data_IF_439359060826
#
_entry.id   IF_439359060826
#
_cell.length_a   1.000
_cell.length_b   1.000
_cell.length_c   1.000
_cell.angle_alpha   90.00
_cell.angle_beta   90.00
_cell.angle_gamma   90.00
#
_symmetry.space_group_name_H-M   'P 1'
#
loop_
_entity.id
_entity.type
_entity.pdbx_description
1 polymer ?
#
# COMPACT_ATOMS: atom_id res chain seq x y z
N UNK A 1 -21.90 74.26 2.56
CA UNK A 1 -21.25 73.82 3.50
C UNK A 1 -21.44 72.08 3.04
N UNK A 2 -20.18 71.15 2.30
CA UNK A 2 -20.41 70.15 1.69
C UNK A 2 -19.65 69.48 2.35
N UNK A 3 -19.81 68.12 3.48
CA UNK A 3 -18.83 67.28 3.90
C UNK A 3 -19.44 66.09 3.44
N UNK A 4 -18.99 65.18 2.71
CA UNK A 4 -18.91 63.86 2.60
C UNK A 4 -17.34 63.17 2.10
N UNK A 5 -16.57 63.10 2.98
CA UNK A 5 -16.23 61.37 3.87
C UNK A 5 -14.98 61.07 3.09
N UNK A 6 -14.10 60.96 3.36
CA UNK A 6 -12.63 60.27 3.03
C UNK A 6 -13.13 58.42 3.17
N UNK A 7 -12.54 57.56 2.08
CA UNK A 7 -12.89 56.36 2.49
C UNK A 7 -11.47 55.59 2.23
N UNK A 8 -11.21 55.71 3.64
CA UNK A 8 -10.14 54.72 3.81
C UNK A 8 -9.73 53.09 3.80
N UNK A 9 -9.37 52.80 2.81
CA UNK A 9 -9.00 51.48 2.10
C UNK A 9 -7.87 51.23 2.75
N UNK A 10 -8.45 50.36 3.89
CA UNK A 10 -7.14 49.86 4.54
C UNK A 10 -6.38 48.19 3.92
N UNK A 11 -5.42 48.42 3.50
CA UNK A 11 -4.48 47.23 3.04
C UNK A 11 -4.09 46.43 4.29
N UNK A 12 -4.61 45.00 4.40
CA UNK A 12 -4.12 44.54 5.29
C UNK A 12 -3.55 43.60 4.86
N UNK A 13 -1.78 44.10 5.40
CA UNK A 13 -1.04 42.68 4.60
C UNK A 13 -1.26 41.76 5.91
N UNK A 14 -1.25 40.38 4.80
CA UNK A 14 -1.86 39.14 5.55
C UNK A 14 -0.08 39.07 5.42
N UNK A 15 0.40 38.44 6.38
CA UNK A 15 1.77 38.13 6.45
C UNK A 15 1.12 36.12 6.90
N UNK A 16 1.40 35.53 5.27
CA UNK A 16 1.48 34.32 5.51
C UNK A 16 2.54 34.08 6.32
N UNK A 17 2.44 33.46 7.59
CA UNK A 17 3.28 32.61 7.74
C UNK A 17 3.70 31.26 7.45
N UNK A 18 4.49 30.99 6.57
CA UNK A 18 4.94 29.99 6.02
C UNK A 18 5.40 29.35 7.21
N UNK A 19 4.39 28.30 8.07
CA UNK A 19 4.65 27.11 8.91
C UNK A 19 5.27 26.25 8.12
N UNK A 20 6.70 25.89 8.55
CA UNK A 20 7.62 25.13 7.93
C UNK A 20 7.04 23.80 8.01
N UNK A 21 6.33 23.25 7.32
CA UNK A 21 5.81 22.27 7.19
C UNK A 21 6.79 20.79 7.03
N UNK A 22 6.92 20.74 8.17
CA UNK A 22 8.32 19.15 8.38
C UNK A 22 7.05 18.24 8.34
N UNK A 23 6.54 17.93 7.29
CA UNK A 23 6.16 15.94 7.06
C UNK A 23 7.23 15.41 7.88
N UNK A 24 6.70 14.93 9.24
CA UNK A 24 7.30 13.55 9.23
C UNK A 24 7.71 12.38 8.57
N UNK A 25 8.66 11.83 7.93
CA UNK A 25 9.21 10.89 6.99
C UNK A 25 8.16 10.00 6.88
N UNK A 26 8.00 9.28 6.08
CA UNK A 26 6.85 7.91 5.88
C UNK A 26 7.32 7.20 5.65
N UNK A 27 7.28 5.83 6.34
CA UNK A 27 8.11 4.43 5.65
C UNK A 27 6.46 3.54 5.54
N UNK A 28 7.31 2.65 4.37
CA UNK A 28 6.53 0.75 4.28
C UNK A 28 7.70 0.39 4.69
N UNK A 29 7.02 -0.88 6.08
CA UNK A 29 7.95 -1.58 6.72
C UNK A 29 7.31 -2.72 5.97
N UNK A 30 7.61 -3.84 5.37
CA UNK A 30 7.26 -5.11 4.74
C UNK A 30 7.95 -6.08 5.30
N UNK A 31 7.07 -7.01 6.03
CA UNK A 31 7.61 -8.51 6.35
C UNK A 31 7.09 -9.83 5.20
N UNK A 32 7.73 -10.34 5.44
CA UNK A 32 7.69 -11.52 4.37
C UNK A 32 7.54 -12.59 4.63
N UNK A 33 6.35 -14.26 4.67
CA UNK A 33 6.76 -14.98 4.68
C UNK A 33 5.95 -16.01 3.39
N UNK A 34 6.40 -16.91 2.99
CA UNK A 34 7.71 -18.09 3.88
C UNK A 34 8.57 -17.62 3.08
N UNK A 35 9.26 -16.75 2.09
CA UNK A 35 10.27 -16.42 1.21
C UNK A 35 11.44 -16.04 2.02
N UNK A 36 11.49 -15.02 3.01
CA UNK A 36 12.76 -14.80 3.63
C UNK A 36 12.33 -13.88 5.03
N UNK A 37 13.51 -13.92 5.89
CA UNK A 37 13.61 -13.13 6.88
C UNK A 37 14.25 -12.12 6.83
N UNK A 38 14.23 -11.21 5.63
CA UNK A 38 14.14 -10.05 4.97
C UNK A 38 13.12 -9.20 5.35
N UNK A 39 13.21 -7.82 5.80
CA UNK A 39 12.77 -6.95 6.31
C UNK A 39 13.15 -5.50 5.42
N UNK A 40 12.15 -5.05 4.63
CA UNK A 40 12.88 -3.94 4.06
C UNK A 40 11.75 -2.52 4.30
N UNK A 41 12.82 -1.92 4.56
CA UNK A 41 12.16 -0.48 5.11
C UNK A 41 12.58 0.76 3.80
N UNK A 42 11.45 1.46 3.45
CA UNK A 42 11.17 1.70 2.33
C UNK A 42 10.38 3.50 2.65
N UNK A 43 11.42 4.46 2.33
CA UNK A 43 10.91 5.87 2.22
C UNK A 43 9.96 6.48 1.49
N UNK A 44 8.89 6.39 1.74
CA UNK A 44 8.00 6.82 1.15
C UNK A 44 6.84 8.50 1.11
N UNK A 45 8.03 9.24 1.96
CA UNK A 45 7.78 10.62 1.66
C UNK A 45 7.38 11.62 0.78
N UNK A 46 8.28 10.97 -0.41
CA UNK A 46 7.80 12.16 -1.13
C UNK A 46 6.89 11.05 -2.31
N UNK A 47 6.05 10.33 -1.97
CA UNK A 47 5.26 8.93 -2.71
C UNK A 47 6.12 7.70 -2.72
N UNK A 48 5.38 7.20 -3.59
CA UNK A 48 5.27 5.49 -4.09
C UNK A 48 5.48 5.32 -4.87
N UNK A 49 6.33 4.47 -6.12
CA UNK A 49 6.49 4.22 -7.07
C UNK A 49 6.36 3.04 -7.54
N UNK A 50 6.96 2.19 -6.36
CA UNK A 50 7.07 0.39 -6.71
C UNK A 50 8.53 0.29 -5.79
N UNK A 51 8.35 -1.08 -5.32
CA UNK A 51 9.75 -1.30 -4.43
C UNK A 51 10.29 -2.90 -5.32
N UNK A 52 11.52 -3.12 -5.21
CA UNK A 52 12.00 -4.84 -5.60
C UNK A 52 12.97 -5.18 -5.12
N UNK A 53 12.73 -6.32 -4.82
CA UNK A 53 14.91 -6.73 -4.20
C UNK A 53 14.61 -7.78 -4.37
N UNK A 54 15.95 -8.60 -4.38
CA UNK A 54 16.29 -10.02 -4.55
C UNK A 54 16.33 -10.95 -3.11
N UNK A 55 15.80 -11.85 -3.18
CA UNK A 55 16.28 -13.01 -1.91
C UNK A 55 16.65 -14.34 -2.40
N UNK A 56 17.51 -14.82 -2.00
CA UNK A 56 17.77 -16.15 -2.33
C UNK A 56 17.71 -17.31 -1.38
N UNK A 57 16.87 -18.55 -1.65
CA UNK A 57 16.80 -19.57 -0.72
C UNK A 57 17.41 -21.14 -1.35
N UNK A 58 17.75 -21.59 -0.01
CA UNK A 58 18.23 -23.33 -1.30
C UNK A 58 17.02 -23.81 -1.63
N UNK A 59 17.34 -24.66 -2.43
CA UNK A 59 15.91 -25.72 -2.88
C UNK A 59 16.07 -26.99 -2.71
N UNK A 60 15.10 -27.54 -2.05
CA UNK A 60 15.42 -29.42 -1.68
C UNK A 60 14.53 -30.02 -1.98
N UNK A 61 13.88 -29.62 -2.78
CA UNK A 61 12.27 -30.40 -3.41
C UNK A 61 12.31 -30.39 -4.88
N UNK A 62 11.88 -31.33 -5.51
CA UNK A 62 11.50 -31.73 -7.38
C UNK A 62 10.07 -31.63 -7.04
N UNK A 63 9.63 -30.92 -8.10
CA UNK A 63 8.47 -31.37 -8.47
C UNK A 63 7.45 -30.47 -8.84
N UNK A 64 6.26 -29.95 -8.99
CA UNK A 64 5.07 -28.58 -9.46
C UNK A 64 4.41 -28.75 -7.89
N UNK A 65 4.14 -27.56 -7.38
CA UNK A 65 3.38 -27.47 -6.49
C UNK A 65 2.81 -25.99 -6.17
N UNK A 66 2.03 -25.93 -5.42
CA UNK A 66 1.52 -24.59 -5.23
C UNK A 66 1.48 -24.10 -3.82
N UNK A 67 1.95 -23.11 -3.07
CA UNK A 67 2.35 -22.55 -2.07
C UNK A 67 1.55 -21.38 -2.03
N UNK A 68 0.51 -20.91 -0.30
CA UNK A 68 -0.18 -19.83 -0.57
C UNK A 68 1.50 -18.75 -0.05
N UNK A 69 1.35 -17.74 -0.47
CA UNK A 69 2.13 -16.70 0.26
C UNK A 69 1.43 -15.46 1.19
N UNK A 70 2.16 -14.80 2.25
CA UNK A 70 1.39 -13.45 2.90
C UNK A 70 2.59 -12.28 2.84
N UNK A 71 1.96 -10.92 2.42
CA UNK A 71 2.93 -9.96 2.95
C UNK A 71 2.65 -9.22 3.95
N UNK A 72 3.37 -8.85 5.03
CA UNK A 72 2.09 -7.95 5.76
C UNK A 72 3.29 -6.73 5.56
N UNK A 73 2.15 -5.16 5.50
CA UNK A 73 2.85 -4.53 5.39
C UNK A 73 2.31 -3.13 6.15
N UNK A 74 3.54 -2.47 7.22
CA UNK A 74 2.81 -1.27 7.76
C UNK A 74 3.47 0.04 6.91
N UNK A 75 2.12 0.89 7.51
CA UNK A 75 2.75 2.41 6.86
C UNK A 75 2.61 3.46 8.06
N UNK A 76 3.65 4.10 8.02
CA UNK A 76 3.54 5.15 9.29
C UNK A 76 4.94 5.92 9.12
N UNK A 77 5.03 7.21 9.86
CA UNK A 77 6.35 7.93 10.59
C UNK A 77 6.70 6.45 11.62
N UNK A 78 8.14 6.35 11.27
CA UNK A 78 8.91 5.17 11.92
C UNK A 78 10.02 6.10 12.60
N UNK A 79 9.96 5.65 14.16
CA UNK A 79 10.92 4.75 14.99
C UNK A 79 10.16 3.42 15.16
N UNK A 80 11.08 1.92 15.04
CA UNK A 80 11.02 1.16 15.04
C UNK A 80 10.45 -0.07 16.69
N UNK A 81 10.00 1.34 17.80
CA UNK A 81 9.91 0.94 19.02
C UNK A 81 8.62 1.76 19.62
N UNK A 82 8.26 2.66 18.93
CA UNK A 82 6.98 3.18 20.36
C UNK A 82 5.71 3.87 19.48
N UNK A 83 5.73 3.92 18.23
CA UNK A 83 4.31 4.83 17.44
C UNK A 83 3.65 3.84 16.86
N UNK A 84 2.24 4.01 16.78
CA UNK A 84 1.46 2.82 16.32
C UNK A 84 1.57 3.19 15.08
N UNK A 85 2.21 2.51 13.69
CA UNK A 85 1.64 2.56 11.92
C UNK A 85 0.29 3.44 11.94
N UNK A 86 0.00 4.16 11.31
CA UNK A 86 -1.29 5.04 10.56
C UNK A 86 -1.98 3.35 9.75
N UNK A 87 -1.32 2.55 9.12
CA UNK A 87 -2.39 1.65 8.10
C UNK A 87 -1.46 0.62 8.52
N UNK A 88 -2.13 -0.85 8.49
CA UNK A 88 -1.39 -2.59 8.37
C UNK A 88 -2.01 -2.71 7.05
N UNK A 89 -1.51 -3.55 6.35
CA UNK A 89 -2.03 -4.74 5.31
C UNK A 89 -1.44 -5.71 5.01
N UNK A 90 -2.48 -6.47 4.53
CA UNK A 90 -1.94 -7.89 4.01
C UNK A 90 -2.16 -8.43 2.50
N UNK A 91 -1.42 -8.49 1.70
CA UNK A 91 -1.24 -9.18 0.52
C UNK A 91 -0.71 -10.61 0.52
N UNK A 92 -1.67 -11.00 -0.32
CA UNK A 92 -1.85 -12.60 -0.60
C UNK A 92 -2.11 -13.27 -1.70
N UNK A 93 -1.59 -14.00 -1.73
CA UNK A 93 -1.41 -14.94 -3.18
C UNK A 93 -0.86 -16.43 -3.15
N UNK A 94 -0.61 -17.33 -4.15
CA UNK A 94 0.00 -18.11 -4.73
C UNK A 94 1.53 -17.88 -4.92
N UNK A 95 2.15 -18.91 -4.89
CA UNK A 95 3.43 -19.27 -5.68
C UNK A 95 3.45 -20.74 -6.24
N UNK A 96 3.33 -20.49 -7.79
CA UNK A 96 3.22 -21.46 -8.58
C UNK A 96 5.09 -21.72 -8.62
N UNK A 97 5.60 -23.31 -8.17
CA UNK A 97 6.65 -23.94 -8.39
C UNK A 97 6.69 -25.11 -9.62
N UNK A 98 7.82 -24.34 -10.54
CA UNK A 98 8.21 -25.63 -11.33
C UNK A 98 9.87 -26.09 -10.97
N UNK A 99 9.93 -27.30 -10.15
CA UNK A 99 11.35 -27.21 -10.55
C UNK A 99 11.99 -28.77 -10.77
N UNK A 100 12.39 -29.09 -11.73
CA UNK A 100 13.14 -30.35 -12.07
C UNK A 100 14.65 -30.66 -11.65
N UNK A 101 15.06 -31.79 -11.77
CA UNK A 101 16.62 -32.40 -11.75
C UNK A 101 17.13 -31.84 -12.80
N UNK A 102 18.03 -31.47 -13.26
CA UNK A 102 18.84 -30.81 -14.26
C UNK A 102 19.73 -31.89 -14.76
N UNK A 103 20.71 -32.67 -13.73
CA UNK A 103 21.14 -33.59 -14.52
C UNK A 103 21.26 -35.16 -13.54
N UNK A 104 22.05 -36.29 -13.74
CA UNK A 104 21.98 -36.57 -12.78
C UNK A 104 23.30 -36.51 -11.36
N UNK A 105 24.06 -35.55 -11.18
CA UNK A 105 24.48 -35.05 -10.20
C UNK A 105 23.69 -34.48 -9.30
N UNK A 106 22.65 -34.28 -9.20
CA UNK A 106 21.38 -33.74 -8.18
C UNK A 106 21.20 -32.57 -8.45
N UNK A 107 22.00 -31.52 -9.72
CA UNK A 107 21.69 -30.60 -10.09
C UNK A 107 20.32 -30.21 -10.17
N UNK A 108 19.84 -28.87 -9.98
CA UNK A 108 18.12 -28.67 -10.04
C UNK A 108 17.86 -27.45 -11.04
N UNK A 109 17.31 -27.60 -11.61
CA UNK A 109 16.39 -26.20 -12.60
C UNK A 109 15.15 -25.74 -12.26
N UNK A 110 14.53 -24.82 -12.70
CA UNK A 110 13.14 -24.60 -12.77
C UNK A 110 13.12 -22.86 -12.12
N UNK A 111 11.47 -22.72 -12.07
CA UNK A 111 11.11 -21.46 -12.18
C UNK A 111 9.91 -21.26 -10.39
N UNK A 112 9.95 -20.35 -10.39
CA UNK A 112 8.36 -19.61 -9.59
C UNK A 112 8.04 -18.73 -9.69
N UNK A 113 6.74 -18.11 -9.85
CA UNK A 113 6.09 -17.48 -10.29
C UNK A 113 4.98 -17.38 -8.75
N UNK A 114 4.15 -16.13 -8.84
CA UNK A 114 3.14 -15.92 -8.42
C UNK A 114 2.56 -14.48 -8.21
N UNK A 115 1.35 -14.10 -7.83
CA UNK A 115 0.55 -12.92 -7.82
C UNK A 115 -0.04 -12.32 -6.62
N UNK A 116 0.05 -11.48 -6.04
CA UNK A 116 -0.87 -11.35 -4.84
C UNK A 116 -1.49 -9.52 -4.47
N UNK A 117 -2.32 -9.45 -4.12
CA UNK A 117 -3.29 -8.12 -4.08
C UNK A 117 -3.61 -8.50 -2.89
N UNK A 118 -4.46 -7.25 -2.40
CA UNK A 118 -4.63 -6.68 -0.72
C UNK A 118 -5.91 -7.65 -0.85
N UNK A 119 -5.76 -8.35 0.98
CA UNK A 119 -6.44 -9.08 1.34
C UNK A 119 -6.86 -8.88 2.95
N UNK A 120 -6.41 -8.07 3.33
CA UNK A 120 -6.76 -7.40 4.95
C UNK A 120 -5.90 -5.78 4.70
N UNK A 121 -6.90 -4.75 5.21
CA UNK A 121 -6.22 -3.65 5.42
C UNK A 121 -7.05 -2.68 6.77
N UNK A 122 -5.88 -2.39 7.69
CA UNK A 122 -6.63 -2.16 8.60
C UNK A 122 -6.11 -0.50 8.80
N UNK A 123 -6.75 0.81 9.26
CA UNK A 123 -6.04 1.96 9.64
C UNK A 123 -6.52 2.03 11.28
N UNK A 124 -5.44 2.79 11.28
CA UNK A 124 -5.34 3.07 12.96
C UNK A 124 -5.98 3.86 13.60
N UNK A 125 -6.64 4.41 14.29
CA UNK A 125 -6.96 5.81 15.03
C UNK A 125 -6.53 6.98 15.33
N UNK A 126 -4.99 6.59 14.90
CA UNK A 126 -4.56 7.54 15.86
C UNK A 126 -3.73 8.52 13.96
N UNK A 127 -4.20 8.13 13.47
CA UNK A 127 -4.26 9.30 12.17
C UNK A 127 -5.43 9.90 12.28
N UNK A 128 -5.04 11.26 12.28
CA UNK A 128 -6.05 12.07 11.66
C UNK A 128 -6.06 11.32 10.12
N UNK A 129 -7.55 11.12 9.74
CA UNK A 129 -7.80 10.14 8.57
C UNK A 129 -7.10 10.71 6.92
N UNK A 130 -6.85 12.19 6.58
CA UNK A 130 -6.45 12.41 5.45
C UNK A 130 -5.10 12.57 4.83
N UNK A 131 -4.08 11.34 6.40
CA UNK A 131 -2.82 11.30 5.17
C UNK A 131 -2.45 9.87 4.82
N UNK A 132 -3.94 8.60 4.88
CA UNK A 132 -3.42 7.27 3.98
C UNK A 132 -3.54 7.93 2.97
N UNK A 133 -2.27 7.54 1.86
CA UNK A 133 -2.32 7.47 0.41
C UNK A 133 -2.86 6.86 -0.41
N UNK A 134 -3.93 6.93 -1.24
CA UNK A 134 -4.58 6.66 -2.05
C UNK A 134 -3.91 5.13 -2.81
N UNK A 135 -2.85 4.84 -3.03
CA UNK A 135 -2.31 3.91 -3.52
C UNK A 135 -2.06 2.91 -2.69
N UNK A 136 -2.47 3.03 -1.40
CA UNK A 136 -1.97 2.55 -0.32
C UNK A 136 -2.60 1.10 -0.09
N UNK A 137 -4.04 1.11 -1.07
CA UNK A 137 -4.56 0.17 -0.53
C UNK A 137 -4.78 -0.60 -2.40
N UNK A 138 -4.50 0.25 -3.16
CA UNK A 138 -3.95 -0.28 -4.36
C UNK A 138 -2.79 -1.29 -4.51
N UNK A 139 -1.78 -1.22 -3.15
CA UNK A 139 -0.22 -2.32 -3.46
C UNK A 139 -0.87 -3.86 -3.91
N UNK A 140 -0.05 -4.09 -5.02
CA UNK A 140 -0.23 -5.37 -5.49
C UNK A 140 1.43 -6.31 -5.19
N UNK A 141 1.97 -7.40 -5.00
CA UNK A 141 3.03 -7.68 -5.26
C UNK A 141 3.16 -8.64 -6.20
N UNK A 142 4.21 -9.01 -6.73
CA UNK A 142 4.77 -9.93 -7.99
C UNK A 142 6.35 -10.50 -7.80
N UNK A 143 6.16 -11.71 -7.91
CA UNK A 143 6.79 -12.85 -7.61
C UNK A 143 7.79 -13.68 -8.61
N UNK A 144 8.63 -13.31 -8.89
CA UNK A 144 9.29 -14.17 -9.84
C UNK A 144 10.32 -14.88 -9.39
N UNK A 145 11.15 -16.10 -9.98
CA UNK A 145 12.17 -16.28 -10.25
C UNK A 145 13.28 -17.67 -10.17
N UNK A 146 14.56 -17.84 -10.53
CA UNK A 146 14.83 -19.11 -11.20
C UNK A 146 15.67 -19.77 -10.58
N UNK A 147 15.65 -21.01 -10.62
CA UNK A 147 16.72 -22.18 -9.83
C UNK A 147 17.65 -21.78 -10.60
N UNK A 148 18.92 -21.55 -10.24
CA UNK A 148 20.10 -22.29 -10.92
C UNK A 148 21.02 -23.25 -10.42
N UNK A 149 21.10 -23.97 -11.79
CA UNK A 149 22.01 -25.43 -11.13
C UNK A 149 23.11 -25.51 -11.18
N UNK A 150 23.45 -24.50 -10.04
CA UNK A 150 24.98 -24.35 -9.77
C UNK A 150 25.53 -25.95 -8.80
N UNK A 151 26.63 -25.38 -8.05
CA UNK A 151 27.81 -26.09 -6.99
C UNK A 151 26.63 -25.97 -5.86
N UNK A 152 25.91 -25.50 -5.86
CA UNK A 152 24.43 -25.04 -4.61
C UNK A 152 22.97 -24.46 -5.55
N UNK A 153 21.79 -25.57 -5.22
CA UNK A 153 20.82 -25.06 -6.23
C UNK A 153 20.36 -24.10 -4.79
N UNK A 154 20.40 -22.83 -5.67
CA UNK A 154 19.71 -21.57 -5.11
C UNK A 154 18.72 -21.11 -6.16
N UNK A 155 17.76 -20.45 -5.43
CA UNK A 155 16.29 -19.90 -6.06
C UNK A 155 16.43 -18.81 -5.62
N UNK A 156 16.93 -17.75 -6.93
CA UNK A 156 16.80 -16.43 -6.88
C UNK A 156 15.50 -15.85 -7.35
N UNK A 157 15.00 -15.46 -6.20
CA UNK A 157 13.67 -14.60 -6.05
C UNK A 157 13.65 -13.32 -6.63
N UNK A 158 13.10 -12.21 -7.16
CA UNK A 158 12.76 -11.47 -7.62
C UNK A 158 11.52 -10.84 -6.76
N UNK A 159 11.05 -10.12 -5.59
CA UNK A 159 10.03 -10.07 -5.19
C UNK A 159 9.62 -7.93 -5.45
N UNK A 160 8.08 -7.79 -6.51
CA UNK A 160 8.27 -6.89 -7.27
C UNK A 160 6.88 -6.18 -6.37
N UNK A 161 6.90 -5.56 -5.55
CA UNK A 161 5.58 -4.39 -4.89
C UNK A 161 4.99 -3.53 -5.76
N UNK A 162 4.33 -2.87 -6.28
CA UNK A 162 3.75 -2.03 -6.52
C UNK A 162 2.57 -1.54 -6.29
N UNK A 163 2.25 -0.03 -6.70
CA UNK A 163 0.97 0.79 -6.56
C UNK A 163 0.32 0.24 -7.81
N UNK A 164 -1.10 -0.44 -7.58
CA UNK A 164 -1.94 -0.39 -8.56
C UNK A 164 -2.78 0.43 -8.66
N UNK A 165 -3.32 1.03 -10.01
CA UNK A 165 -4.46 1.99 -10.46
C UNK A 165 -5.87 1.61 -9.01
N UNK A 166 -6.06 1.63 -8.01
CA UNK A 166 -7.51 1.98 -8.14
C UNK A 166 -8.16 2.68 -8.25
N UNK A 167 -9.39 1.63 -8.89
CA UNK A 167 -10.19 2.79 -10.03
C UNK A 167 -10.64 3.94 -8.96
N UNK A 168 -10.86 5.12 -9.22
CA UNK A 168 -11.65 6.14 -8.14
C UNK A 168 -12.54 5.63 -7.70
N UNK A 169 -12.88 5.98 -6.72
CA UNK A 169 -13.99 5.94 -5.99
C UNK A 169 -14.98 6.40 -6.42
N UNK A 170 -15.26 6.68 -7.90
CA UNK A 170 -16.40 7.86 -8.51
C UNK A 170 -17.96 7.59 -7.38
N UNK A 171 -18.07 5.96 -6.78
CA UNK A 171 -18.90 6.03 -5.92
C UNK A 171 -19.19 6.34 -4.66
N UNK A 172 -17.88 7.24 -4.26
CA UNK A 172 -18.17 7.50 -2.82
C UNK A 172 -18.97 8.84 -2.64
N UNK A 173 -18.85 9.52 -3.93
CA UNK A 173 -20.13 10.69 -4.08
C UNK A 173 -21.52 9.89 -4.52
N UNK A 174 -21.88 9.04 -5.09
CA UNK A 174 -22.85 8.40 -5.70
C UNK A 174 -23.24 7.74 -4.75
N UNK A 175 -22.65 7.31 -3.18
CA UNK A 175 -23.26 7.14 -2.01
C UNK A 175 -23.95 7.85 -1.29
N UNK A 176 -23.06 9.00 -1.19
CA UNK A 176 -23.72 10.34 -0.17
C UNK A 176 -24.52 10.77 -0.78
N UNK A 177 -24.52 11.28 -2.24
CA UNK A 177 -25.92 11.38 -3.00
C UNK A 177 -27.18 10.59 -2.85
N UNK A 178 -27.15 9.34 -2.68
CA UNK A 178 -27.90 8.41 -2.70
C UNK A 178 -28.77 8.42 -1.26
N UNK A 179 -27.96 8.97 -0.18
CA UNK A 179 -28.29 8.67 1.08
C UNK A 179 -29.12 10.35 1.31
N UNK A 180 -28.42 11.06 0.77
CA UNK A 180 -29.10 12.63 0.75
C UNK A 180 -30.42 13.02 0.24
N UNK A 181 -30.70 11.52 -1.11
CA UNK A 181 -31.60 12.12 -1.53
C UNK A 181 -33.13 10.96 -0.33
N UNK A 182 -32.41 9.68 -0.24
CA UNK A 182 -33.33 8.85 0.77
C UNK A 182 -33.74 9.74 1.99
N UNK A 183 -32.81 10.67 2.25
CA UNK A 183 -33.42 11.39 3.58
C UNK A 183 -34.07 12.42 3.32
N UNK A 184 -34.36 12.92 2.24
CA UNK A 184 -34.74 14.38 1.33
C UNK A 184 -36.21 13.77 1.00
N UNK A 185 -35.89 12.19 0.36
CA UNK A 185 -37.77 12.48 0.32
C UNK A 185 -38.07 11.71 1.89
N UNK A 186 -37.32 11.05 2.78
CA UNK A 186 -38.09 10.39 3.91
C UNK A 186 -39.05 12.06 4.91
N UNK A 187 -38.00 13.31 4.88
CA UNK A 187 -38.27 14.11 5.46
C UNK A 187 -39.74 14.93 4.55
N UNK A 188 -39.84 14.84 3.47
CA UNK A 188 -40.81 15.50 2.62
C UNK A 188 -42.13 14.85 2.89
N UNK A 189 -42.10 13.31 3.20
CA UNK A 189 -43.24 12.13 3.25
C UNK A 189 -43.71 12.71 5.29
N UNK A 190 -43.08 13.00 5.79
CA UNK A 190 -43.02 13.08 7.44
C UNK A 190 -44.22 14.39 7.28
N UNK A 191 -43.52 15.82 6.26
CA UNK A 191 -44.52 16.77 6.62
C UNK A 191 -45.90 16.79 5.73
N UNK A 192 -46.23 15.86 5.04
CA UNK A 192 -47.30 15.32 4.33
C UNK A 192 -48.53 14.63 5.25
N UNK A 193 -47.53 13.81 6.78
CA UNK A 193 -48.92 13.31 7.11
C UNK A 193 -48.89 14.22 8.59
N UNK A 194 -48.50 15.42 9.06
CA UNK A 194 -48.90 16.32 9.71
C UNK A 194 -49.96 17.28 9.31
#
# INVERSE_FOLDING_TARGET
MRRTSLLLIGTLFSTAIASEAKAEPMYLNVWQSPLSNYHPRIDVSNGFTGFSYMTGNPVYATGQFDTPFSFHITYGPQDIGAQTPYASLDLTGNLHWEISESDSNGRKGGSISGSGVLSYLRIFPTADSLEIPSWLPGLTVEISGIVTGGMQNLLETTVTITPHETPEPTSLAVFGVGLGVLAFRAVRRSRRSA
#
